data_IF_197975969171
#
_entry.id   IF_197975969171
#
_cell.length_a   1.000
_cell.length_b   1.000
_cell.length_c   1.000
_cell.angle_alpha   90.00
_cell.angle_beta   90.00
_cell.angle_gamma   90.00
#
_symmetry.space_group_name_H-M   'P 1'
#
loop_
_entity.id
_entity.type
_entity.pdbx_description
1 polymer ?
#
# COMPACT_ATOMS: atom_id res chain seq x y z
N UNK A 1 36.10 -19.16 -58.79
CA UNK A 1 35.45 -19.65 -57.77
C UNK A 1 35.00 -18.23 -56.93
N UNK A 2 35.72 -17.41 -56.53
CA UNK A 2 35.33 -15.89 -55.73
C UNK A 2 34.39 -15.08 -56.05
N UNK A 3 34.52 -14.79 -57.00
CA UNK A 3 33.11 -13.73 -58.20
C UNK A 3 32.01 -14.47 -57.92
N UNK A 4 31.62 -15.56 -58.54
CA UNK A 4 30.48 -16.11 -58.20
C UNK A 4 29.73 -16.00 -56.60
N UNK A 5 30.57 -15.83 -55.59
CA UNK A 5 30.28 -16.16 -54.17
C UNK A 5 29.60 -14.55 -53.96
N UNK A 6 30.56 -13.64 -54.01
CA UNK A 6 30.29 -11.93 -54.20
C UNK A 6 29.22 -11.50 -54.70
N UNK A 7 29.36 -12.13 -55.77
CA UNK A 7 27.49 -11.63 -56.65
C UNK A 7 26.60 -12.43 -56.19
N UNK A 8 26.44 -13.82 -55.57
CA UNK A 8 25.10 -13.77 -54.58
C UNK A 8 25.10 -13.24 -53.21
N UNK A 9 25.94 -12.64 -53.07
CA UNK A 9 26.17 -11.92 -51.58
C UNK A 9 25.22 -10.51 -51.83
N UNK A 10 25.80 -10.20 -52.62
CA UNK A 10 25.39 -8.87 -53.11
C UNK A 10 23.71 -8.32 -53.52
N UNK A 11 23.50 -9.89 -54.99
CA UNK A 11 21.89 -10.13 -54.71
C UNK A 11 20.70 -10.47 -53.59
N UNK A 12 21.81 -10.90 -52.30
CA UNK A 12 20.91 -11.45 -51.01
C UNK A 12 21.00 -9.76 -50.21
N UNK A 13 21.76 -9.17 -50.51
CA UNK A 13 21.78 -7.92 -49.54
C UNK A 13 20.68 -6.88 -50.13
N UNK A 14 20.75 -6.74 -51.54
CA UNK A 14 19.74 -6.02 -52.28
C UNK A 14 17.98 -6.54 -51.99
N UNK A 15 17.93 -8.10 -52.24
CA UNK A 15 16.61 -8.78 -51.47
C UNK A 15 16.13 -8.51 -50.17
N UNK A 16 17.51 -8.29 -49.38
CA UNK A 16 17.32 -8.03 -47.93
C UNK A 16 16.72 -6.47 -47.94
N UNK A 17 17.61 -5.77 -48.61
CA UNK A 17 17.09 -4.10 -48.66
C UNK A 17 15.46 -3.97 -49.37
N UNK A 18 15.28 -4.47 -50.60
CA UNK A 18 13.65 -4.59 -50.53
C UNK A 18 12.86 -5.09 -50.08
N UNK A 19 13.17 -6.19 -49.60
CA UNK A 19 12.71 -6.96 -47.95
C UNK A 19 12.04 -5.90 -47.13
N UNK A 20 13.05 -5.14 -46.59
CA UNK A 20 13.26 -4.10 -45.11
C UNK A 20 12.50 -2.93 -46.22
N UNK A 21 12.37 -2.47 -47.04
CA UNK A 21 11.88 -1.33 -47.51
C UNK A 21 9.86 -1.86 -47.42
N UNK A 22 9.28 -2.88 -48.16
CA UNK A 22 8.41 -3.49 -48.05
C UNK A 22 7.84 -3.32 -46.64
N UNK A 23 8.87 -3.98 -45.48
CA UNK A 23 8.25 -4.23 -44.30
C UNK A 23 8.54 -2.80 -43.42
N UNK A 24 8.93 -1.79 -44.00
CA UNK A 24 8.52 -0.54 -43.48
C UNK A 24 7.35 0.31 -43.92
N UNK A 25 7.43 0.42 -45.04
CA UNK A 25 6.09 1.11 -45.94
C UNK A 25 4.64 0.42 -45.60
N UNK A 26 5.03 -1.32 -44.84
CA UNK A 26 3.38 -1.85 -44.31
C UNK A 26 3.50 -1.33 -43.12
N UNK A 27 4.75 -1.26 -42.25
CA UNK A 27 4.88 -1.10 -41.22
C UNK A 27 4.28 0.61 -41.04
N UNK A 28 4.37 1.87 -41.60
CA UNK A 28 3.79 2.88 -41.61
C UNK A 28 2.58 2.61 -42.23
N UNK A 29 2.16 2.31 -42.91
CA UNK A 29 0.68 2.07 -42.76
C UNK A 29 -0.29 1.60 -41.91
N UNK A 30 0.01 0.39 -41.15
CA UNK A 30 -0.27 0.02 -39.85
C UNK A 30 -0.22 0.68 -38.34
N UNK A 31 1.42 1.64 -38.16
CA UNK A 31 1.32 2.56 -37.49
C UNK A 31 0.21 3.96 -37.67
N UNK A 32 -0.05 4.38 -39.11
CA UNK A 32 -0.87 5.16 -39.34
C UNK A 32 -2.21 5.15 -38.95
N UNK A 33 -2.55 3.97 -38.81
CA UNK A 33 -3.84 3.43 -39.16
C UNK A 33 -4.22 3.11 -37.49
N UNK A 34 -3.19 2.33 -36.38
CA UNK A 34 -3.62 1.43 -35.13
C UNK A 34 -2.66 2.41 -34.27
N UNK A 35 -1.74 3.65 -34.35
CA UNK A 35 -0.46 4.05 -33.65
C UNK A 35 -1.55 3.99 -32.29
N UNK A 36 -2.26 4.67 -31.96
CA UNK A 36 -3.31 4.77 -31.00
C UNK A 36 -3.30 3.60 -30.07
N UNK A 37 -4.00 2.51 -30.96
CA UNK A 37 -4.07 0.91 -29.75
C UNK A 37 -2.60 0.25 -29.73
N UNK A 38 -1.25 0.53 -30.48
CA UNK A 38 -0.43 0.10 -30.61
C UNK A 38 0.80 0.80 -28.88
N UNK A 39 0.37 2.30 -29.12
CA UNK A 39 0.84 2.62 -27.86
C UNK A 39 0.19 2.49 -26.81
N UNK A 40 -1.21 2.34 -26.53
CA UNK A 40 -1.91 2.01 -25.45
C UNK A 40 -1.80 0.64 -25.04
N UNK A 41 -1.83 -0.15 -25.92
CA UNK A 41 -1.41 -1.52 -25.59
C UNK A 41 -0.02 -1.73 -24.85
N UNK A 42 1.10 -0.69 -25.61
CA UNK A 42 2.15 -1.21 -24.57
C UNK A 42 2.05 -0.08 -23.29
N UNK A 43 1.91 1.01 -23.44
CA UNK A 43 1.67 1.55 -22.03
C UNK A 43 1.11 0.61 -20.93
N UNK A 44 -0.35 -0.26 -21.24
CA UNK A 44 -1.09 -1.47 -20.83
C UNK A 44 -0.25 -2.45 -19.95
N UNK A 45 0.77 -2.97 -20.49
CA UNK A 45 1.36 -4.09 -20.98
C UNK A 45 2.58 -3.88 -19.93
N UNK A 46 3.37 -2.05 -20.31
CA UNK A 46 4.33 -1.99 -19.05
C UNK A 46 4.08 -1.36 -17.86
N UNK A 47 2.48 -0.97 -17.39
CA UNK A 47 2.20 -0.22 -16.43
C UNK A 47 2.16 -1.49 -15.24
N UNK A 48 1.93 -2.76 -15.41
CA UNK A 48 1.55 -3.91 -15.10
C UNK A 48 2.84 -4.21 -13.71
N UNK A 49 3.81 -4.00 -14.60
CA UNK A 49 5.36 -4.12 -13.65
C UNK A 49 5.86 -2.40 -13.04
N UNK A 50 4.78 -1.47 -13.22
CA UNK A 50 5.57 -0.73 -12.64
C UNK A 50 4.52 0.04 -11.47
N UNK A 51 5.08 0.52 -10.15
CA UNK A 51 4.24 0.56 -9.05
C UNK A 51 3.11 1.82 -9.34
N UNK A 52 2.18 0.44 -8.67
CA UNK A 52 0.53 0.97 -9.06
C UNK A 52 0.33 2.38 -7.34
N UNK A 53 1.06 1.85 -5.98
CA UNK A 53 0.74 2.22 -5.37
C UNK A 53 1.63 2.15 -4.58
N UNK A 54 1.99 3.22 -4.01
CA UNK A 54 3.01 3.97 -3.12
C UNK A 54 2.78 3.70 -1.90
N UNK A 55 3.89 2.91 -0.92
CA UNK A 55 3.71 2.83 0.53
C UNK A 55 5.23 3.49 1.45
N UNK A 56 4.60 4.35 2.25
CA UNK A 56 6.05 5.17 2.89
C UNK A 56 7.12 4.33 3.56
N UNK A 57 6.58 3.14 4.25
CA UNK A 57 7.69 1.92 4.58
C UNK A 57 7.67 0.82 3.82
N UNK A 58 6.60 0.12 3.72
CA UNK A 58 6.44 -1.39 3.49
C UNK A 58 6.43 -1.00 1.88
N UNK A 59 6.65 -2.46 1.61
CA UNK A 59 7.19 -3.00 -0.31
C UNK A 59 5.98 -1.91 -0.97
N UNK A 60 6.30 -1.46 -1.99
CA UNK A 60 5.39 -0.84 -2.97
C UNK A 60 4.20 -2.15 -3.88
N UNK A 61 3.11 -1.99 -4.18
CA UNK A 61 2.62 -2.68 -4.94
C UNK A 61 3.00 -2.81 -6.67
N UNK A 62 3.02 -3.50 -7.22
CA UNK A 62 2.63 -3.31 -8.90
C UNK A 62 1.10 -3.82 -9.04
N UNK A 63 1.18 -3.89 -10.27
CA UNK A 63 0.08 -4.10 -11.44
C UNK A 63 -1.03 -5.26 -11.19
N UNK A 64 0.14 -6.46 -10.87
CA UNK A 64 0.54 -7.24 -10.65
C UNK A 64 0.05 -8.38 -8.84
N UNK A 65 0.29 -7.23 -8.31
CA UNK A 65 0.21 -7.57 -6.58
C UNK A 65 -0.69 -6.89 -5.77
N UNK A 66 -1.64 -6.12 -7.15
CA UNK A 66 -2.96 -5.60 -5.98
C UNK A 66 -3.89 -6.49 -6.23
N UNK A 67 -4.74 -7.03 -5.57
CA UNK A 67 -5.52 -8.15 -5.93
C UNK A 67 -6.69 -7.51 -5.74
N UNK A 68 -7.84 -8.17 -6.16
CA UNK A 68 -9.46 -8.02 -6.70
C UNK A 68 -9.90 -8.08 -5.60
N UNK A 69 -9.72 -9.60 -4.67
CA UNK A 69 -10.64 -10.24 -4.10
C UNK A 69 -10.24 -10.00 -2.38
N UNK A 70 -8.43 -10.26 -2.21
CA UNK A 70 -8.32 -10.56 -1.06
C UNK A 70 -7.68 -9.25 -0.71
N UNK A 71 -6.96 -8.91 1.08
CA UNK A 71 -6.08 -8.05 1.23
C UNK A 71 -4.77 -8.40 0.98
N UNK A 72 -3.80 -7.51 0.56
CA UNK A 72 -2.57 -7.60 -0.07
C UNK A 72 -2.00 -7.70 1.38
N UNK A 73 -1.26 -8.75 1.49
CA UNK A 73 -0.79 -8.52 2.53
C UNK A 73 0.49 -7.91 3.31
N UNK A 74 2.03 -8.11 4.15
CA UNK A 74 2.90 -7.04 4.39
C UNK A 74 3.52 -7.01 2.98
N UNK A 75 4.15 -8.48 2.34
CA UNK A 75 5.07 -8.56 1.54
C UNK A 75 3.86 -8.76 0.25
N UNK A 76 3.94 -8.09 -0.20
CA UNK A 76 2.80 -8.53 -1.96
C UNK A 76 3.13 -9.77 -2.55
N UNK A 77 2.83 -10.47 -3.01
CA UNK A 77 2.55 -11.76 -4.21
C UNK A 77 1.91 -11.68 -5.18
N UNK A 78 2.56 -12.19 -6.12
CA UNK A 78 1.58 -12.02 -7.55
C UNK A 78 0.59 -12.79 -7.46
N UNK A 79 -0.69 -12.05 -7.99
CA UNK A 79 -1.94 -13.45 -7.79
C UNK A 79 -2.70 -13.26 -9.30
N UNK A 80 -3.10 -14.31 -9.71
CA UNK A 80 -3.75 -14.28 -10.70
C UNK A 80 -4.71 -13.60 -11.00
N UNK A 81 -5.29 -13.20 -9.97
CA UNK A 81 -6.71 -12.25 -9.94
C UNK A 81 -6.40 -10.80 -9.34
N UNK A 82 -5.46 -9.74 -10.19
CA UNK A 82 -5.06 -8.85 -9.54
C UNK A 82 -5.61 -7.70 -10.58
N UNK A 83 -5.47 -6.49 -10.71
CA UNK A 83 -5.97 -5.36 -11.51
C UNK A 83 -4.99 -5.44 -12.87
N UNK A 84 -3.90 -5.21 -12.72
CA UNK A 84 -3.17 -5.49 -13.85
C UNK A 84 -3.23 -6.66 -14.61
N UNK A 85 -2.97 -7.81 -14.06
CA UNK A 85 -3.02 -9.56 -14.76
C UNK A 85 -4.84 -9.40 -15.50
N UNK A 86 -5.98 -9.16 -14.90
CA UNK A 86 -7.26 -8.74 -15.41
C UNK A 86 -7.15 -7.56 -16.79
N UNK A 87 -6.43 -6.56 -16.21
CA UNK A 87 -6.36 -5.41 -17.12
C UNK A 87 -5.88 -6.02 -18.94
N UNK A 88 -4.82 -6.92 -18.22
CA UNK A 88 -3.65 -7.61 -19.91
C UNK A 88 -4.50 -8.65 -20.32
N UNK A 89 -5.81 -9.45 -19.63
CA UNK A 89 -5.74 -10.66 -20.21
C UNK A 89 -7.69 -9.66 -20.68
N UNK A 90 -8.15 -8.66 -20.38
CA UNK A 90 -9.43 -8.03 -21.09
C UNK A 90 -8.56 -7.33 -22.39
N UNK A 91 -7.42 -6.73 -22.39
CA UNK A 91 -7.00 -6.27 -24.19
C UNK A 91 -6.28 -7.70 -24.58
N UNK A 92 -5.87 -8.52 -24.47
CA UNK A 92 -5.89 -9.74 -24.93
C UNK A 92 -6.58 -10.57 -25.88
N UNK A 93 -8.05 -10.55 -25.15
CA UNK A 93 -9.31 -10.74 -25.08
C UNK A 93 -9.59 -9.89 -26.57
N UNK A 94 -9.63 -8.70 -26.18
CA UNK A 94 -10.39 -7.89 -27.44
C UNK A 94 -9.05 -7.62 -28.55
N UNK A 95 -8.54 -8.01 -28.42
CA UNK A 95 -7.39 -7.62 -29.65
C UNK A 95 -8.07 -9.04 -30.45
N UNK A 96 -7.74 -9.85 -29.76
CA UNK A 96 -8.30 -11.21 -30.47
C UNK A 96 -9.85 -11.53 -31.13
N UNK A 97 -10.68 -10.84 -30.13
CA UNK A 97 -12.19 -11.16 -30.96
C UNK A 97 -12.84 -9.92 -31.28
N UNK A 98 -11.39 -8.96 -31.52
CA UNK A 98 -11.60 -8.03 -32.91
C UNK A 98 -11.65 -8.48 -34.49
N UNK A 99 -10.96 -9.41 -34.59
CA UNK A 99 -10.68 -10.48 -36.32
C UNK A 99 -12.47 -10.91 -36.08
N UNK A 100 -13.50 -11.09 -35.15
CA UNK A 100 -14.61 -11.95 -35.56
C UNK A 100 -16.13 -10.71 -34.31
N UNK A 101 -15.59 -9.50 -33.99
CA UNK A 101 -16.48 -9.11 -33.79
C UNK A 101 -16.07 -7.30 -33.95
N UNK A 102 -16.10 -6.57 -34.17
CA UNK A 102 -15.85 -5.15 -34.46
C UNK A 102 -16.23 -4.18 -33.18
N UNK A 103 -17.13 -4.36 -32.33
CA UNK A 103 -17.13 -3.55 -31.08
C UNK A 103 -16.85 -4.69 -29.62
N UNK A 104 -16.02 -5.58 -30.10
CA UNK A 104 -15.24 -6.35 -28.87
C UNK A 104 -14.08 -5.54 -28.82
N UNK A 105 -13.80 -4.60 -29.04
CA UNK A 105 -12.52 -3.50 -28.21
C UNK A 105 -13.29 -1.95 -28.02
N UNK A 106 -14.13 -2.12 -28.13
CA UNK A 106 -15.22 -0.86 -27.45
C UNK A 106 -15.68 -1.44 -26.11
N UNK A 107 -15.76 -2.54 -26.47
CA UNK A 107 -15.98 -3.29 -24.72
C UNK A 107 -15.22 -3.71 -23.89
N UNK A 108 -14.07 -3.75 -24.48
CA UNK A 108 -12.55 -3.97 -24.03
C UNK A 108 -11.99 -3.06 -23.45
N UNK A 109 -12.24 -1.92 -24.03
CA UNK A 109 -12.02 -0.57 -23.64
C UNK A 109 -12.85 0.31 -22.62
N UNK A 110 -13.90 -0.33 -22.38
CA UNK A 110 -15.09 -0.01 -21.74
C UNK A 110 -14.35 -0.75 -19.85
N UNK A 111 -13.97 -2.09 -20.46
CA UNK A 111 -13.97 -2.64 -19.36
C UNK A 111 -12.43 -2.18 -18.47
N UNK A 112 -11.75 -2.31 -19.94
CA UNK A 112 -10.16 -1.31 -18.88
C UNK A 112 -10.58 0.15 -18.77
N UNK A 113 -11.36 0.84 -18.77
CA UNK A 113 -12.02 1.91 -18.03
C UNK A 113 -12.32 2.18 -16.54
N UNK A 114 -13.13 0.77 -16.74
CA UNK A 114 -14.00 0.26 -15.50
C UNK A 114 -12.62 0.43 -14.42
N UNK A 115 -12.19 -0.89 -15.00
CA UNK A 115 -10.40 -1.04 -13.78
C UNK A 115 -10.13 -0.22 -13.50
N UNK A 116 -9.76 0.77 -14.22
CA UNK A 116 -8.91 2.30 -13.96
C UNK A 116 -9.37 2.87 -12.71
N UNK A 117 -10.87 3.18 -13.31
CA UNK A 117 -11.94 4.02 -12.03
C UNK A 117 -12.08 2.88 -11.01
N UNK A 118 -12.20 2.10 -10.85
CA UNK A 118 -12.82 1.01 -9.77
C UNK A 118 -11.18 1.22 -8.44
N UNK A 119 -9.60 1.16 -9.09
CA UNK A 119 -8.78 1.66 -7.93
C UNK A 119 -8.55 1.80 -7.25
N UNK A 120 -8.94 3.29 -7.22
CA UNK A 120 -8.89 4.32 -6.36
C UNK A 120 -9.99 4.44 -5.32
N UNK A 121 -11.51 3.83 -5.88
CA UNK A 121 -12.20 3.11 -5.08
C UNK A 121 -12.03 2.37 -4.38
N UNK A 122 -11.82 0.72 -5.01
CA UNK A 122 -11.49 -0.27 -4.29
C UNK A 122 -10.54 0.37 -3.17
N UNK A 123 -9.38 0.61 -3.24
CA UNK A 123 -8.38 1.12 -2.16
C UNK A 123 -8.95 1.78 -0.82
N UNK A 124 -10.24 2.97 -1.43
CA UNK A 124 -10.78 3.49 -0.58
C UNK A 124 -11.47 2.71 0.20
N UNK A 125 -12.86 1.98 0.01
CA UNK A 125 -14.42 1.67 0.26
C UNK A 125 -14.12 -0.31 -0.08
N UNK A 126 -13.23 -0.55 -0.42
CA UNK A 126 -12.98 -2.18 -0.47
C UNK A 126 -12.18 -2.81 0.39
N UNK A 127 -11.41 -2.14 0.74
CA UNK A 127 -9.80 -2.50 1.27
C UNK A 127 -9.70 -1.48 2.83
N UNK A 128 -10.47 -1.29 3.34
CA UNK A 128 -10.52 -0.34 4.53
C UNK A 128 -8.80 -0.34 5.55
N UNK A 129 -8.28 -2.01 5.08
CA UNK A 129 -7.20 -2.32 6.04
C UNK A 129 -5.64 -1.79 5.14
N UNK A 130 -6.25 -1.58 3.99
CA UNK A 130 -5.12 -0.89 3.26
C UNK A 130 -4.94 0.34 3.16
N UNK A 131 -5.70 0.77 3.34
CA UNK A 131 -6.25 2.36 3.36
C UNK A 131 -5.58 2.97 5.06
N UNK A 132 -5.71 2.21 6.17
CA UNK A 132 -5.61 2.25 7.41
C UNK A 132 -3.80 2.07 7.38
N UNK A 133 -3.37 0.72 6.46
CA UNK A 133 -1.68 0.97 6.78
C UNK A 133 -1.23 1.98 5.72
N UNK A 134 -1.85 2.73 4.96
CA UNK A 134 -1.11 4.19 4.13
C UNK A 134 -1.37 5.17 5.17
N UNK A 135 -2.24 5.31 5.82
CA UNK A 135 -2.45 6.52 6.94
C UNK A 135 -1.30 5.85 8.52
N UNK A 136 -0.90 4.71 9.04
CA UNK A 136 -0.27 4.01 9.90
C UNK A 136 1.07 4.53 9.31
N UNK A 137 1.44 4.11 8.17
CA UNK A 137 2.96 4.30 7.93
C UNK A 137 3.52 5.94 7.80
N UNK A 138 2.36 6.77 7.34
CA UNK A 138 3.01 8.08 7.22
C UNK A 138 2.85 8.59 8.40
N UNK A 139 2.03 7.90 9.80
CA UNK A 139 2.09 8.01 10.84
C UNK A 139 3.71 8.05 11.50
N UNK A 140 4.01 7.15 11.20
CA UNK A 140 4.93 6.07 11.82
C UNK A 140 6.00 6.31 10.96
N UNK A 141 5.86 6.91 9.99
CA UNK A 141 7.57 7.62 9.25
C UNK A 141 8.69 8.54 9.86
N UNK A 142 7.46 9.35 10.49
CA UNK A 142 8.40 10.49 11.34
C UNK A 142 9.06 9.56 12.81
N UNK A 143 8.31 9.06 13.29
CA UNK A 143 8.66 8.51 14.65
C UNK A 143 10.31 7.66 14.44
N UNK A 144 10.27 7.05 13.39
CA UNK A 144 10.75 6.02 13.00
C UNK A 144 12.48 6.72 12.95
N UNK A 145 12.09 8.40 12.08
CA UNK A 145 13.42 8.72 11.85
C UNK A 145 13.91 9.48 13.08
N UNK A 146 13.17 9.97 13.68
CA UNK A 146 13.45 10.64 15.41
C UNK A 146 14.35 9.50 16.03
N UNK A 147 13.58 7.99 15.95
CA UNK A 147 14.66 7.01 16.54
C UNK A 147 15.91 7.13 15.89
N UNK A 148 16.05 6.71 14.52
CA UNK A 148 17.06 6.66 14.01
C UNK A 148 17.97 7.67 14.24
N UNK A 149 17.65 9.04 14.19
CA UNK A 149 18.78 9.82 14.71
C UNK A 149 18.87 9.89 16.19
N UNK A 150 18.70 9.68 16.69
CA UNK A 150 18.89 9.89 18.33
C UNK A 150 19.14 8.83 18.96
N UNK A 151 19.89 7.24 17.99
CA UNK A 151 19.90 6.25 18.71
C UNK A 151 20.79 5.45 17.76
N UNK A 152 20.48 5.70 16.49
CA UNK A 152 21.51 5.37 15.20
C UNK A 152 22.52 5.95 14.62
N UNK A 153 23.89 5.26 14.73
CA UNK A 153 24.90 6.32 13.51
C UNK A 153 23.91 7.08 12.57
N UNK A 154 24.91 8.33 12.08
CA UNK A 154 23.96 9.21 11.24
C UNK A 154 24.24 8.67 9.90
N UNK A 155 22.50 8.28 9.61
CA UNK A 155 22.39 8.65 7.90
C UNK A 155 21.67 9.46 7.31
N UNK A 156 21.89 10.77 7.07
CA UNK A 156 21.42 11.81 6.56
C UNK A 156 20.60 11.62 5.68
N UNK A 157 20.12 10.75 4.54
CA UNK A 157 19.25 10.66 3.94
C UNK A 157 18.62 11.35 3.13
N UNK A 158 17.84 11.56 1.89
CA UNK A 158 17.23 12.62 1.33
C UNK A 158 16.01 12.63 2.40
N UNK A 159 16.21 14.01 2.67
CA UNK A 159 14.53 14.61 2.98
C UNK A 159 13.77 14.00 2.16
N UNK A 160 13.20 12.81 2.71
CA UNK A 160 11.46 12.40 1.80
C UNK A 160 10.50 13.48 2.56
N UNK A 161 10.12 14.19 1.83
CA UNK A 161 9.08 15.06 2.01
C UNK A 161 7.45 14.41 2.78
N UNK A 162 7.26 14.33 3.74
CA UNK A 162 6.73 13.57 4.55
C UNK A 162 5.35 14.95 4.95
N UNK A 163 5.07 15.25 3.97
CA UNK A 163 3.67 15.60 4.50
C UNK A 163 1.72 15.71 3.50
N UNK A 164 1.31 15.01 4.12
CA UNK A 164 0.04 15.30 4.01
C UNK A 164 -1.08 14.72 4.87
N UNK A 165 -1.53 15.88 6.11
CA UNK A 165 -2.59 15.52 6.66
C UNK A 165 -3.72 14.85 6.12
N UNK A 166 -3.85 13.25 6.15
CA UNK A 166 -4.97 12.80 5.78
C UNK A 166 -6.37 12.97 6.16
N UNK A 167 -7.51 13.18 5.15
CA UNK A 167 -9.15 13.73 5.72
C UNK A 167 -9.62 12.26 5.61
N UNK A 168 -9.70 11.27 6.71
CA UNK A 168 -10.12 9.61 6.65
C UNK A 168 -11.59 10.23 6.95
N UNK A 169 -11.86 10.90 7.65
CA UNK A 169 -13.50 11.04 8.47
C UNK A 169 -14.88 11.42 6.82
N UNK A 170 -14.10 11.24 6.04
CA UNK A 170 -14.93 11.70 5.29
C UNK A 170 -14.79 10.69 3.83
N UNK A 171 -16.05 10.32 3.35
CA UNK A 171 -15.78 9.11 1.92
C UNK A 171 -15.28 9.98 0.47
N UNK A 172 -15.14 11.15 0.75
CA UNK A 172 -14.52 11.88 -0.29
C UNK A 172 -12.99 11.96 0.05
N UNK A 173 -12.86 12.12 1.02
CA UNK A 173 -11.37 12.41 2.19
C UNK A 173 -10.95 11.05 1.99
N UNK A 174 -11.64 10.01 2.07
CA UNK A 174 -10.66 8.63 1.97
C UNK A 174 -10.25 8.30 0.30
N UNK A 175 -11.33 8.52 -0.59
CA UNK A 175 -10.77 8.41 -2.08
C UNK A 175 -9.59 9.30 -2.37
N UNK A 176 -9.38 11.02 -2.43
CA UNK A 176 -8.62 11.27 -2.56
C UNK A 176 -7.50 11.13 -1.99
N UNK A 177 -7.21 10.72 -0.70
CA UNK A 177 -6.45 10.03 0.11
C UNK A 177 -5.69 8.82 -0.70
N UNK A 178 -6.89 7.20 -0.77
CA UNK A 178 -6.48 6.85 -2.10
C UNK A 178 -5.75 7.09 -2.90
N UNK A 179 -6.03 7.77 -3.79
CA UNK A 179 -5.98 8.35 -5.06
C UNK A 179 -4.13 9.36 -4.80
N UNK A 180 -3.43 9.41 -3.86
CA UNK A 180 -2.44 10.24 -3.54
C UNK A 180 -1.75 9.29 -3.35
N UNK A 181 -1.63 8.52 -3.18
CA UNK A 181 -0.86 7.32 -3.37
C UNK A 181 -0.24 6.33 -4.47
N UNK A 182 -1.60 6.62 -5.45
CA UNK A 182 -1.31 6.35 -6.87
C UNK A 182 -0.19 6.46 -7.55
N UNK A 183 0.54 5.85 -8.27
CA UNK A 183 2.12 6.47 -9.01
C UNK A 183 1.97 5.86 -10.47
N UNK A 184 3.34 5.96 -11.12
CA UNK A 184 3.07 6.06 -12.39
C UNK A 184 2.78 4.79 -13.23
N UNK A 185 2.78 4.03 -12.79
CA UNK A 185 1.94 2.30 -13.17
C UNK A 185 0.57 2.65 -13.15
N UNK A 186 -0.06 2.96 -12.15
CA UNK A 186 -1.60 3.56 -12.38
C UNK A 186 -1.87 4.38 -13.73
N UNK A 187 -1.19 5.57 -13.47
CA UNK A 187 -1.64 6.61 -14.85
C UNK A 187 -0.84 6.02 -16.22
N UNK A 188 -0.02 5.14 -16.35
CA UNK A 188 0.14 4.66 -17.60
C UNK A 188 -0.71 3.73 -17.81
N UNK A 189 -1.62 2.91 -17.30
CA UNK A 189 -2.50 1.99 -17.40
C UNK A 189 -3.58 2.85 -17.76
N UNK A 190 -4.23 4.12 -16.98
CA UNK A 190 -5.41 4.72 -17.06
C UNK A 190 -5.22 5.72 -18.44
N UNK A 191 -3.84 6.39 -19.50
CA UNK A 191 -3.38 6.34 -20.26
C UNK A 191 -3.59 5.44 -21.22
N UNK A 192 -3.38 4.31 -21.64
CA UNK A 192 -2.96 3.26 -22.12
C UNK A 192 -4.57 3.01 -22.45
N UNK A 193 -5.44 2.65 -21.50
CA UNK A 193 -6.96 2.62 -21.56
C UNK A 193 -7.99 3.26 -22.63
N UNK A 194 -7.30 4.93 -22.32
CA UNK A 194 -7.81 5.92 -22.41
C UNK A 194 -7.42 5.85 -24.17
N UNK A 195 -6.84 5.78 -24.52
CA UNK A 195 -5.79 6.16 -25.90
C UNK A 195 -6.82 4.88 -26.32
N UNK A 196 -6.87 3.70 -26.07
CA UNK A 196 -7.88 1.91 -26.97
C UNK A 196 -9.10 2.85 -27.04
N UNK A 197 -9.80 3.41 -25.75
CA UNK A 197 -11.26 3.78 -25.93
C UNK A 197 -11.43 4.78 -27.00
N UNK A 198 -10.53 6.14 -27.19
CA UNK A 198 -10.71 6.85 -28.53
C UNK A 198 -10.06 6.47 -29.68
N UNK A 199 -9.25 5.40 -30.12
CA UNK A 199 -9.28 4.58 -30.83
C UNK A 199 -10.36 3.45 -31.20
N UNK A 200 -11.17 2.93 -30.45
CA UNK A 200 -11.86 2.20 -30.55
C UNK A 200 -12.97 3.08 -30.38
N UNK A 201 -13.51 4.13 -30.41
CA UNK A 201 -14.23 4.85 -30.61
C UNK A 201 -14.08 5.43 -31.86
N UNK A 202 -13.12 6.01 -32.72
CA UNK A 202 -12.80 6.38 -34.01
C UNK A 202 -12.96 5.33 -35.22
N UNK A 203 -13.26 4.02 -34.86
CA UNK A 203 -13.30 3.12 -36.14
C UNK A 203 -15.13 2.23 -35.72
N UNK A 204 -16.04 2.47 -34.90
CA UNK A 204 -16.92 2.72 -34.86
C UNK A 204 -18.04 3.18 -36.16
N UNK A 205 -18.35 2.28 -36.68
CA UNK A 205 -19.56 2.61 -37.89
C UNK A 205 -20.69 3.64 -36.98
N UNK A 206 -20.78 4.44 -37.79
CA UNK A 206 -21.66 5.66 -37.71
C UNK A 206 -23.05 5.19 -37.16
N UNK A 207 -23.76 5.72 -36.24
CA UNK A 207 -24.98 5.05 -35.67
C UNK A 207 -24.97 4.41 -34.48
N UNK A 208 -23.74 3.98 -33.75
CA UNK A 208 -24.10 3.37 -32.53
C UNK A 208 -23.73 3.99 -31.28
N UNK A 209 -24.66 4.91 -30.98
CA UNK A 209 -24.42 5.90 -29.67
C UNK A 209 -24.67 5.06 -28.40
N UNK A 210 -25.70 3.64 -28.87
CA UNK A 210 -25.52 2.72 -27.31
C UNK A 210 -23.88 2.17 -27.27
N UNK A 211 -23.13 2.37 -27.72
CA UNK A 211 -22.04 1.90 -27.39
C UNK A 211 -20.97 2.56 -27.15
N UNK A 212 -21.00 3.92 -26.93
CA UNK A 212 -20.69 5.02 -26.26
C UNK A 212 -21.17 5.13 -25.15
N UNK A 213 -22.50 4.81 -25.39
CA UNK A 213 -23.39 5.43 -23.73
C UNK A 213 -22.72 4.21 -23.07
N UNK A 214 -22.83 3.08 -23.28
CA UNK A 214 -22.57 1.81 -22.77
C UNK A 214 -20.66 1.98 -22.10
N UNK A 215 -19.89 2.35 -22.84
CA UNK A 215 -18.56 3.00 -22.35
C UNK A 215 -18.58 3.79 -21.08
N UNK A 216 -19.36 4.63 -21.01
CA UNK A 216 -19.33 5.83 -20.15
C UNK A 216 -20.21 5.31 -18.79
N UNK A 217 -21.30 4.34 -19.29
CA UNK A 217 -22.15 3.81 -18.12
C UNK A 217 -21.85 3.15 -17.19
N UNK A 218 -21.14 1.92 -17.88
CA UNK A 218 -20.37 0.81 -16.81
C UNK A 218 -19.31 1.12 -16.28
N UNK A 219 -18.20 2.16 -16.23
CA UNK A 219 -17.27 2.94 -15.34
C UNK A 219 -18.59 3.55 -13.94
N UNK A 220 -19.15 4.77 -14.65
CA UNK A 220 -20.06 5.11 -13.56
C UNK A 220 -20.84 4.06 -12.57
N UNK A 221 -21.37 3.21 -13.70
CA UNK A 221 -22.64 2.51 -12.86
C UNK A 221 -21.59 1.35 -11.45
N UNK A 222 -20.03 1.02 -11.43
CA UNK A 222 -19.28 0.20 -11.27
C UNK A 222 -19.55 1.04 -10.31
N UNK A 223 -18.66 2.82 -10.10
CA UNK A 223 -18.04 3.43 -9.21
C UNK A 223 -19.24 3.57 -8.37
N UNK A 224 -20.56 3.76 -8.92
CA UNK A 224 -21.95 4.48 -8.17
C UNK A 224 -21.99 3.03 -7.39
N UNK A 225 -21.89 1.67 -7.51
CA UNK A 225 -22.09 0.50 -7.05
C UNK A 225 -21.01 0.88 -5.64
N UNK A 226 -20.19 1.04 -5.78
CA UNK A 226 -18.99 0.85 -4.40
C UNK A 226 -19.06 2.41 -4.12
N UNK A 227 -19.62 3.33 -4.33
CA UNK A 227 -20.12 4.28 -3.29
C UNK A 227 -20.55 4.79 -2.71
N UNK A 228 -22.02 3.92 -3.17
CA UNK A 228 -23.28 3.97 -2.10
C UNK A 228 -22.83 3.19 -0.76
N UNK A 229 -22.33 2.40 -0.47
CA UNK A 229 -22.23 1.63 1.18
C UNK A 229 -22.03 2.99 1.91
N UNK A 230 -20.11 3.30 1.20
CA UNK A 230 -19.79 4.37 2.87
C UNK A 230 -20.77 5.80 2.29
N UNK A 231 -21.35 6.11 2.00
CA UNK A 231 -22.18 7.31 1.19
C UNK A 231 -23.51 7.49 2.71
N UNK A 232 -23.82 5.59 2.55
CA UNK A 232 -24.89 5.77 3.23
C UNK A 232 -23.95 5.43 4.72
N UNK A 233 -23.10 4.85 5.08
CA UNK A 233 -22.11 4.88 6.17
C UNK A 233 -22.14 6.12 6.81
N UNK A 234 -21.78 6.91 5.86
CA UNK A 234 -21.54 8.64 6.48
C UNK A 234 -22.57 9.46 6.92
N UNK A 235 -23.63 8.96 5.90
CA UNK A 235 -24.91 9.83 6.47
C UNK A 235 -25.38 9.52 7.94
N UNK A 236 -25.39 8.11 8.17
CA UNK A 236 -25.23 7.57 9.53
C UNK A 236 -24.46 8.17 10.79
N UNK A 237 -23.20 8.15 9.85
CA UNK A 237 -22.21 8.54 11.12
C UNK A 237 -22.72 10.25 11.42
N UNK A 238 -22.47 10.99 10.33
CA UNK A 238 -23.11 12.57 11.00
C UNK A 238 -24.12 12.40 11.47
N UNK A 239 -25.77 11.95 11.48
CA UNK A 239 -26.75 11.89 12.22
C UNK A 239 -26.47 11.19 13.88
N UNK A 240 -25.60 10.44 13.40
CA UNK A 240 -25.11 10.31 15.06
C UNK A 240 -24.13 10.95 15.82
N UNK A 241 -23.48 11.88 15.13
CA UNK A 241 -22.86 13.11 15.37
C UNK A 241 -23.75 14.29 15.62
N UNK A 242 -24.43 14.59 15.22
CA UNK A 242 -25.63 15.31 15.45
C UNK A 242 -25.95 15.03 16.50
N UNK A 243 -26.94 13.82 16.62
CA UNK A 243 -27.66 13.45 18.12
C UNK A 243 -26.42 13.53 19.09
N UNK A 244 -25.21 12.62 19.37
CA UNK A 244 -24.59 13.00 20.19
C UNK A 244 -24.24 14.67 20.59
N UNK A 245 -23.88 15.77 19.76
CA UNK A 245 -23.95 17.23 19.82
C UNK A 245 -25.63 17.57 20.62
N UNK A 246 -26.48 16.84 20.76
CA UNK A 246 -27.97 16.80 20.87
C UNK A 246 -28.48 16.63 22.53
N UNK A 247 -26.98 15.90 23.00
CA UNK A 247 -27.30 14.63 23.85
C UNK A 247 -28.44 13.56 23.85
N UNK A 248 -29.08 13.51 22.65
CA UNK A 248 -29.39 12.37 22.28
C UNK A 248 -28.82 11.25 22.34
N UNK A 249 -28.50 10.18 23.26
CA UNK A 249 -27.26 9.71 23.80
C UNK A 249 -27.63 8.26 22.99
N UNK A 250 -28.92 7.74 23.37
CA UNK A 250 -29.09 6.59 22.36
C UNK A 250 -29.65 6.91 21.22
N UNK A 251 -29.44 7.51 20.41
CA UNK A 251 -29.95 7.73 19.16
C UNK A 251 -28.80 7.87 18.51
N UNK A 252 -27.49 8.67 19.51
CA UNK A 252 -26.62 8.53 18.53
C UNK A 252 -25.30 6.93 18.59
N UNK A 253 -25.47 6.32 19.55
CA UNK A 253 -25.35 4.90 19.82
C UNK A 253 -26.03 4.25 18.64
N UNK A 254 -26.86 3.91 18.24
CA UNK A 254 -27.77 3.53 17.22
C UNK A 254 -27.56 3.79 15.90
N UNK A 255 -26.73 5.14 15.78
CA UNK A 255 -26.78 5.60 14.23
C UNK A 255 -25.07 5.61 13.94
N UNK A 256 -24.64 5.42 14.91
CA UNK A 256 -23.22 4.69 15.08
C UNK A 256 -22.90 3.56 14.43
N UNK A 257 -24.18 2.81 14.97
CA UNK A 257 -23.93 0.88 14.88
C UNK A 257 -24.51 0.92 13.71
N UNK A 258 -25.08 1.92 12.72
CA UNK A 258 -25.52 1.50 11.18
C UNK A 258 -24.47 2.48 10.36
N UNK A 259 -23.73 3.04 10.99
CA UNK A 259 -22.84 3.49 10.30
C UNK A 259 -22.12 2.52 9.92
N UNK A 260 -21.46 1.90 10.63
CA UNK A 260 -20.31 0.39 11.26
C UNK A 260 -20.73 -0.50 10.32
N UNK A 261 -22.17 -0.77 10.03
CA UNK A 261 -22.99 -1.84 9.61
C UNK A 261 -22.71 -1.91 8.17
N UNK A 262 -22.82 -0.21 7.16
CA UNK A 262 -22.55 0.47 5.73
C UNK A 262 -21.28 -0.02 5.50
N UNK A 263 -20.55 0.59 6.48
CA UNK A 263 -19.36 1.09 6.32
C UNK A 263 -18.38 0.32 7.38
N UNK A 264 -17.43 -0.55 6.48
CA UNK A 264 -16.22 -1.26 7.17
C UNK A 264 -15.61 -0.21 7.52
N UNK A 265 -14.67 0.62 6.93
CA UNK A 265 -13.87 1.85 8.02
C UNK A 265 -14.39 1.78 9.10
N UNK A 266 -15.52 2.72 9.50
CA UNK A 266 -15.83 2.77 11.06
C UNK A 266 -15.89 1.36 11.48
N UNK A 267 -16.36 0.05 10.96
CA UNK A 267 -16.75 -0.95 11.92
C UNK A 267 -14.84 -1.14 12.50
N UNK A 268 -13.93 -0.26 12.03
CA UNK A 268 -12.39 -0.60 12.70
C UNK A 268 -12.22 0.22 13.32
N UNK A 269 -12.79 1.45 13.49
CA UNK A 269 -12.49 3.12 13.94
C UNK A 269 -12.33 2.56 15.26
N UNK A 270 -11.23 2.95 16.26
CA UNK A 270 -11.19 2.63 17.57
C UNK A 270 -12.14 4.16 18.37
N UNK A 271 -12.08 5.70 17.81
CA UNK A 271 -12.35 6.16 18.14
C UNK A 271 -13.44 6.68 18.31
N UNK A 272 -14.68 5.43 17.58
CA UNK A 272 -16.09 5.39 17.28
C UNK A 272 -16.14 4.66 17.98
N UNK A 273 -15.42 3.23 18.55
CA UNK A 273 -15.70 2.56 19.75
C UNK A 273 -15.65 3.17 21.11
N UNK A 274 -15.04 4.12 21.56
CA UNK A 274 -14.04 4.53 22.50
C UNK A 274 -15.77 5.93 22.70
N UNK A 275 -16.29 6.81 21.41
CA UNK A 275 -17.18 7.40 21.76
C UNK A 275 -18.59 6.41 21.90
N UNK A 276 -18.84 5.36 21.77
CA UNK A 276 -20.01 4.67 21.48
C UNK A 276 -20.08 4.57 23.72
N UNK A 277 -18.87 4.07 23.87
CA UNK A 277 -18.13 3.60 24.92
C UNK A 277 -18.47 4.65 26.22
N UNK A 278 -18.37 5.65 25.82
CA UNK A 278 -18.71 7.43 26.15
C UNK A 278 -20.07 7.40 26.76
N UNK A 279 -20.73 7.34 25.75
CA UNK A 279 -22.54 7.51 25.74
C UNK A 279 -23.06 6.08 26.45
N UNK A 280 -22.53 5.31 26.33
CA UNK A 280 -22.79 4.19 27.09
C UNK A 280 -22.56 4.50 28.37
N UNK A 281 -21.40 5.00 29.08
CA UNK A 281 -21.08 5.53 30.33
C UNK A 281 -22.04 6.79 30.90
N UNK A 282 -22.38 8.13 29.69
CA UNK A 282 -23.00 8.97 30.13
C UNK A 282 -24.71 8.23 30.39
N UNK A 283 -24.90 7.45 29.55
CA UNK A 283 -26.51 6.82 29.82
C UNK A 283 -26.79 5.54 31.10
N UNK A 284 -25.35 5.07 31.51
CA UNK A 284 -25.77 4.30 32.82
C UNK A 284 -25.93 2.93 32.53
N UNK A 285 -25.75 2.56 30.78
CA UNK A 285 -26.12 1.11 30.00
C UNK A 285 -24.64 0.95 30.06
N UNK A 286 -24.87 -1.07 30.50
CA UNK A 286 -23.82 -1.67 30.49
C UNK A 286 -22.63 -0.76 30.87
N UNK A 287 -22.33 -1.42 32.17
CA UNK A 287 -20.69 -1.24 32.81
C UNK A 287 -19.41 -1.78 32.50
N UNK A 288 -19.52 -2.72 31.50
CA UNK A 288 -18.99 -3.88 31.17
C UNK A 288 -18.76 -4.06 29.92
N UNK A 289 -19.51 -3.03 29.25
CA UNK A 289 -19.29 -3.51 27.30
C UNK A 289 -18.36 -3.49 27.02
N UNK A 290 -17.84 -3.87 25.61
CA UNK A 290 -16.33 -4.16 24.84
C UNK A 290 -16.30 -2.35 24.91
N UNK A 291 -17.09 -1.81 24.43
CA UNK A 291 -17.10 -0.72 23.99
C UNK A 291 -16.69 0.54 25.04
N UNK A 292 -17.11 -0.01 26.35
CA UNK A 292 -16.53 0.81 27.96
C UNK A 292 -14.84 0.88 27.69
N UNK A 293 -14.75 -0.81 27.76
CA UNK A 293 -13.42 -1.54 27.65
C UNK A 293 -11.78 -0.41 26.73
N UNK A 294 -12.95 -0.41 25.12
CA UNK A 294 -12.12 0.43 24.39
C UNK A 294 -12.14 2.16 24.78
N UNK A 295 -12.56 2.60 25.13
CA UNK A 295 -13.35 3.45 25.83
C UNK A 295 -12.34 4.39 26.89
N UNK A 296 -12.22 3.12 27.78
CA UNK A 296 -11.12 3.46 29.08
C UNK A 296 -9.79 2.90 28.70
N UNK A 297 -9.58 2.29 27.55
CA UNK A 297 -8.07 2.21 27.19
C UNK A 297 -7.93 2.99 26.63
N UNK A 298 -8.42 3.98 25.96
CA UNK A 298 -8.06 5.12 25.13
C UNK A 298 -7.78 6.42 25.93
N UNK A 299 -8.48 6.66 26.73
CA UNK A 299 -8.17 7.13 27.89
C UNK A 299 -7.13 7.34 28.69
N UNK A 300 -6.62 6.20 28.80
CA UNK A 300 -5.88 5.75 29.51
C UNK A 300 -4.19 5.91 28.60
N UNK A 301 -4.39 5.25 27.23
CA UNK A 301 -3.22 5.53 26.35
C UNK A 301 -2.95 7.31 26.21
N UNK A 302 -3.75 8.43 26.30
CA UNK A 302 -3.94 9.39 26.19
C UNK A 302 -3.23 10.12 27.43
N UNK A 303 -3.25 9.52 28.35
CA UNK A 303 -2.77 9.37 29.79
C UNK A 303 -1.09 8.98 30.19
N UNK A 304 -0.73 8.32 28.98
CA UNK A 304 0.22 7.37 28.82
C UNK A 304 0.61 6.70 29.80
N UNK A 305 -0.48 6.09 30.63
CA UNK A 305 -0.67 4.73 31.05
C UNK A 305 -1.03 3.50 30.50
N UNK A 306 0.33 2.80 29.60
CA UNK A 306 0.25 2.07 28.80
C UNK A 306 -0.32 0.66 29.38
N UNK A 307 0.64 0.16 30.32
CA UNK A 307 0.29 -1.37 30.67
C UNK A 307 -1.17 -1.18 30.79
N UNK A 308 -2.32 -0.17 31.58
CA UNK A 308 -3.70 -0.37 31.73
C UNK A 308 -4.28 -0.36 30.99
N UNK A 309 -3.78 0.70 29.69
CA UNK A 309 -4.15 0.84 28.49
C UNK A 309 -4.53 -1.00 27.99
N UNK A 310 -3.22 -1.52 27.33
CA UNK A 310 -2.97 -2.86 27.10
C UNK A 310 -3.97 -4.01 27.59
N UNK A 311 -4.51 -3.50 29.21
CA UNK A 311 -5.11 -4.59 29.72
C UNK A 311 -6.71 -4.77 29.50
N UNK A 312 -7.10 -3.02 29.43
CA UNK A 312 -8.24 -2.99 29.18
C UNK A 312 -8.57 -3.11 27.59
N UNK A 313 -7.93 -2.85 26.68
CA UNK A 313 -7.76 -3.23 25.33
C UNK A 313 -8.04 -5.10 25.57
N UNK A 314 -7.06 -5.44 25.85
CA UNK A 314 -7.17 -7.29 25.78
C UNK A 314 -8.62 -7.39 26.21
N UNK A 315 -9.44 -6.75 27.41
CA UNK A 315 -10.34 -7.24 27.94
C UNK A 315 -11.88 -6.51 26.43
N UNK A 316 -11.34 -5.72 25.92
CA UNK A 316 -12.44 -5.45 25.13
C UNK A 316 -12.19 -6.71 23.75
N UNK A 317 -11.00 -6.95 23.10
CA UNK A 317 -10.54 -7.76 22.35
C UNK A 317 -11.32 -9.44 23.06
N UNK A 318 -12.15 -9.37 24.26
CA UNK A 318 -12.71 -10.79 24.12
C UNK A 318 -14.25 -11.14 23.56
N UNK A 319 -14.49 -10.03 23.16
CA UNK A 319 -15.99 -9.93 22.44
C UNK A 319 -15.77 -10.54 21.16
N UNK A 320 -15.06 -10.65 20.74
CA UNK A 320 -14.89 -11.40 19.24
C UNK A 320 -15.37 -9.94 18.16
N UNK A 321 -15.26 -10.81 16.61
CA UNK A 321 -15.60 -9.89 15.74
C UNK A 321 -15.07 -8.46 15.39
N UNK A 322 -15.63 -7.83 14.64
CA UNK A 322 -14.84 -6.63 13.84
C UNK A 322 -14.21 -5.62 15.66
N UNK A 323 -15.09 -5.44 16.46
CA UNK A 323 -13.95 -4.97 18.05
C UNK A 323 -13.38 -5.43 17.99
N UNK A 324 -13.16 -6.97 18.16
CA UNK A 324 -12.10 -7.39 18.63
C UNK A 324 -10.39 -6.97 17.73
N UNK A 325 -10.77 -7.42 16.89
CA UNK A 325 -9.47 -6.96 15.72
C UNK A 325 -9.20 -5.49 15.75
N UNK A 326 -9.72 -4.59 16.03
CA UNK A 326 -9.51 -3.25 16.20
C UNK A 326 -8.99 -2.81 17.68
N UNK A 327 -9.47 -3.74 18.64
CA UNK A 327 -8.73 -3.68 20.33
C UNK A 327 -7.18 -4.46 20.16
N UNK A 328 -6.93 -5.75 19.62
CA UNK A 328 -5.77 -6.22 19.09
C UNK A 328 -4.62 -5.33 18.74
N UNK A 329 -5.12 -4.83 17.52
CA UNK A 329 -4.65 -3.72 17.04
C UNK A 329 -3.74 -2.58 17.68
N UNK A 330 -5.00 -1.89 18.28
CA UNK A 330 -4.53 -0.61 19.16
C UNK A 330 -3.97 -1.10 20.41
N UNK A 331 -3.83 -2.27 20.50
CA UNK A 331 -2.86 -3.12 21.83
C UNK A 331 -1.75 -2.96 21.48
N UNK A 332 -1.31 -4.06 20.43
CA UNK A 332 -0.08 -4.13 19.60
C UNK A 332 0.60 -2.74 19.39
N UNK A 333 -0.22 -1.78 18.80
CA UNK A 333 0.33 -0.47 19.06
C UNK A 333 0.64 0.39 20.21
N UNK A 334 0.22 0.15 21.09
CA UNK A 334 0.33 0.70 22.32
C UNK A 334 1.44 -0.08 22.89
N UNK A 335 1.56 -1.18 22.83
CA UNK A 335 2.94 -1.64 23.10
C UNK A 335 4.21 -1.06 21.77
N UNK A 336 4.21 -1.01 21.14
CA UNK A 336 4.97 -0.28 20.30
C UNK A 336 5.31 0.89 21.14
N UNK A 337 4.75 2.14 21.61
CA UNK A 337 4.94 3.50 21.84
C UNK A 337 5.11 3.18 23.37
N UNK A 338 4.55 2.14 24.25
CA UNK A 338 5.80 1.39 25.64
C UNK A 338 6.71 1.29 25.27
N UNK A 339 7.07 0.28 23.92
CA UNK A 339 8.45 0.16 23.71
C UNK A 339 9.13 1.13 23.58
N UNK A 340 8.81 2.74 23.02
CA UNK A 340 9.74 3.45 22.78
C UNK A 340 9.64 3.90 24.07
N UNK A 341 8.99 4.09 24.82
CA UNK A 341 8.94 4.97 26.45
C UNK A 341 9.94 3.98 27.20
N UNK A 342 10.19 3.02 27.38
CA UNK A 342 10.78 2.59 27.80
C UNK A 342 12.83 2.16 27.75
N UNK A 343 12.31 2.15 26.10
CA UNK A 343 13.56 2.43 25.76
C UNK A 343 14.46 3.72 25.96
N UNK A 344 13.49 4.80 26.05
CA UNK A 344 14.39 6.26 26.40
C UNK A 344 14.07 6.40 27.98
N UNK A 345 13.68 5.48 28.17
CA UNK A 345 14.10 5.27 30.22
C UNK A 345 15.17 4.58 30.08
N UNK A 346 16.04 4.23 29.62
CA UNK A 346 17.12 3.05 29.69
C UNK A 346 16.69 1.50 29.54
N UNK A 347 15.05 1.48 29.94
CA UNK A 347 14.80 0.33 30.07
C UNK A 347 14.70 -0.80 28.63
N UNK A 348 15.96 -1.29 27.86
CA UNK A 348 16.27 -1.54 26.47
C UNK A 348 15.54 -2.86 26.48
N UNK A 349 15.73 -3.85 27.92
CA UNK A 349 15.09 -5.24 27.94
C UNK A 349 13.70 -5.28 27.58
N UNK A 350 13.24 -4.57 28.62
CA UNK A 350 11.69 -4.47 28.72
C UNK A 350 10.82 -3.66 27.10
N UNK A 351 11.42 -2.50 26.91
CA UNK A 351 11.18 -2.46 25.60
C UNK A 351 11.09 -3.25 24.00
N UNK A 352 12.61 -4.41 24.28
CA UNK A 352 12.73 -5.16 23.66
C UNK A 352 11.53 -6.34 23.51
N UNK A 353 10.86 -6.82 24.74
CA UNK A 353 9.95 -7.30 24.91
C UNK A 353 8.70 -6.92 25.27
N UNK A 354 8.70 -5.78 25.29
CA UNK A 354 7.21 -5.32 24.42
C UNK A 354 7.33 -5.02 22.61
N UNK A 355 8.46 -4.92 22.25
CA UNK A 355 8.01 -4.53 20.82
C UNK A 355 8.28 -6.00 20.32
N UNK A 356 8.33 -7.61 21.21
CA UNK A 356 8.27 -8.85 20.67
C UNK A 356 6.88 -9.24 20.73
N UNK A 357 5.96 -8.69 21.85
CA UNK A 357 4.96 -8.95 22.28
C UNK A 357 3.91 -8.01 21.16
N UNK A 358 4.13 -6.58 20.42
CA UNK A 358 3.29 -6.27 19.95
C UNK A 358 3.35 -7.11 18.69
N UNK A 359 4.38 -7.46 17.64
CA UNK A 359 4.48 -8.67 16.88
C UNK A 359 3.71 -9.65 17.07
N UNK A 360 3.76 -10.26 18.12
CA UNK A 360 2.91 -11.51 18.45
C UNK A 360 1.56 -11.32 18.46
N UNK A 361 0.96 -10.18 18.97
CA UNK A 361 -0.59 -9.48 19.19
C UNK A 361 -0.95 -9.63 17.88
N UNK A 362 -0.39 -8.74 16.35
CA UNK A 362 -0.39 -8.16 15.52
C UNK A 362 0.79 -8.30 14.89
N UNK A 363 1.04 -9.44 13.66
CA UNK A 363 1.72 -9.92 13.07
C UNK A 363 2.21 -8.20 12.03
N UNK A 364 1.03 -7.45 11.94
CA UNK A 364 1.02 -6.29 11.23
C UNK A 364 1.84 -5.11 11.37
N UNK A 365 2.23 -5.62 12.67
CA UNK A 365 2.62 -4.24 13.85
C UNK A 365 4.63 -4.52 13.40
N UNK A 366 4.79 -4.46 11.98
CA UNK A 366 6.45 -4.60 11.17
C UNK A 366 7.04 -3.33 11.48
N UNK A 367 6.26 -2.33 11.96
CA UNK A 367 6.54 -0.56 12.52
C UNK A 367 7.78 -0.87 13.56
N UNK A 368 7.53 -2.00 14.26
CA UNK A 368 8.42 -2.33 15.65
C UNK A 368 9.64 -2.82 15.08
N UNK A 369 9.80 -3.47 13.47
CA UNK A 369 10.91 -4.00 13.81
C UNK A 369 12.41 -3.32 13.33
N UNK A 370 12.61 -2.36 13.45
CA UNK A 370 13.43 -0.90 13.46
C UNK A 370 13.78 -1.09 14.84
N UNK A 371 12.88 -0.80 15.30
CA UNK A 371 13.57 -0.92 17.08
C UNK A 371 13.73 -2.12 17.76
N UNK A 372 13.27 -3.00 16.94
CA UNK A 372 13.70 -4.75 17.63
C UNK A 372 14.75 -4.84 17.75
N UNK A 373 15.22 -4.65 15.90
CA UNK A 373 16.64 -4.58 15.78
C UNK A 373 17.76 -4.54 16.87
N UNK A 374 17.59 -2.69 16.96
CA UNK A 374 18.14 -1.84 17.14
C UNK A 374 18.24 -2.53 18.89
N UNK A 375 17.07 -2.72 19.29
CA UNK A 375 17.31 -2.99 20.81
C UNK A 375 17.83 -4.49 21.21
N UNK A 376 17.70 -5.44 19.83
CA UNK A 376 18.63 -6.49 20.25
C UNK A 376 19.90 -6.35 20.46
N UNK A 377 20.29 -5.69 19.50
CA UNK A 377 21.92 -4.93 19.05
C UNK A 377 22.27 -4.63 20.95
N UNK A 378 21.47 -3.48 21.39
CA UNK A 378 22.33 -2.98 22.78
C UNK A 378 21.87 -4.02 23.68
N UNK A 379 20.97 -4.88 24.17
CA UNK A 379 21.13 -5.98 24.66
C UNK A 379 22.54 -6.69 24.17
N UNK A 380 23.44 -7.05 23.12
CA UNK A 380 23.96 -8.21 22.86
C UNK A 380 23.43 -9.42 21.97
N UNK A 381 22.00 -9.48 21.93
CA UNK A 381 21.95 -10.60 20.96
C UNK A 381 21.44 -10.18 19.62
N UNK A 382 23.06 -9.98 19.46
CA UNK A 382 23.07 -10.03 17.81
C UNK A 382 23.18 -11.07 16.49
N UNK A 383 22.70 -12.42 17.22
CA UNK A 383 21.50 -13.49 15.83
C UNK A 383 20.53 -13.17 16.23
N UNK A 384 19.84 -12.33 17.29
CA UNK A 384 18.19 -12.19 17.38
C UNK A 384 18.01 -10.83 16.50
N UNK A 385 19.37 -9.98 16.14
CA UNK A 385 18.91 -8.67 16.01
C UNK A 385 19.10 -9.17 14.08
N UNK A 386 20.49 -9.96 13.78
CA UNK A 386 20.12 -9.99 12.05
C UNK A 386 19.00 -10.98 11.46
N UNK A 387 18.46 -11.56 12.63
CA UNK A 387 17.23 -12.59 11.99
C UNK A 387 16.39 -11.60 11.97
N UNK A 388 15.80 -10.54 12.45
CA UNK A 388 15.19 -9.32 12.68
C UNK A 388 15.43 -8.57 11.61
N UNK A 389 16.71 -7.95 11.24
CA UNK A 389 17.26 -7.24 9.93
C UNK A 389 17.00 -8.26 8.59
N UNK A 390 17.20 -9.37 8.50
CA UNK A 390 16.35 -10.06 7.31
C UNK A 390 15.21 -10.01 7.05
N UNK A 391 14.30 -9.93 8.13
CA UNK A 391 12.34 -9.66 7.95
C UNK A 391 12.82 -8.48 7.53
N UNK A 392 13.53 -7.08 8.18
CA UNK A 392 13.32 -6.08 7.98
C UNK A 392 13.45 -5.59 6.78
N UNK A 393 14.21 -5.96 6.00
CA UNK A 393 15.19 -5.65 4.14
C UNK A 393 14.09 -6.14 3.50
N UNK A 394 13.00 -7.16 3.68
CA UNK A 394 11.98 -7.81 2.50
C UNK A 394 10.73 -6.87 2.88
N UNK A 395 10.78 -5.88 4.15
CA UNK A 395 9.65 -4.78 4.02
C UNK A 395 9.75 -3.69 3.16
N UNK A 396 10.62 -2.80 3.58
CA UNK A 396 11.74 -1.96 3.12
C UNK A 396 12.36 -2.43 2.30
N UNK A 397 12.44 -3.23 1.34
CA UNK A 397 13.30 -3.49 0.30
C UNK A 397 13.29 -2.51 -1.01
N UNK A 398 12.07 -1.21 -1.53
CA UNK A 398 11.47 -0.10 -1.97
C UNK A 398 12.46 1.14 -1.31
N UNK A 399 12.96 0.85 -0.45
CA UNK A 399 13.70 2.42 0.40
C UNK A 399 14.51 2.30 0.98
N UNK A 400 15.77 2.65 0.13
CA UNK A 400 16.79 2.98 0.15
C UNK A 400 17.52 3.90 1.22
N UNK A 401 17.64 4.26 2.29
CA UNK A 401 17.57 4.67 3.68
C UNK A 401 17.57 3.97 4.41
N UNK A 402 16.09 3.46 4.73
CA UNK A 402 16.21 2.22 5.58
C UNK A 402 16.71 0.97 5.22
N UNK A 403 17.09 0.59 4.43
CA UNK A 403 17.72 -0.23 3.83
C UNK A 403 18.82 -0.23 3.74
N UNK A 404 19.43 0.63 3.71
CA UNK A 404 21.05 1.32 4.12
C UNK A 404 20.96 1.24 5.93
N UNK A 405 20.47 2.05 6.31
CA UNK A 405 20.26 1.64 8.50
C UNK A 405 19.89 0.29 8.51
N UNK A 406 19.10 -0.78 7.94
CA UNK A 406 19.22 -2.18 7.97
C UNK A 406 20.46 -2.76 8.14
N UNK A 407 21.05 -2.48 6.94
CA UNK A 407 22.20 -3.23 6.45
C UNK A 407 23.41 -2.94 7.35
N UNK A 408 23.86 -1.27 7.95
CA UNK A 408 24.98 -1.05 8.50
C UNK A 408 24.19 -1.37 9.72
N UNK A 409 23.28 -1.88 10.31
CA UNK A 409 23.22 -2.56 11.87
C UNK A 409 23.44 -3.88 11.92
N UNK A 410 23.06 -4.22 10.43
CA UNK A 410 23.88 -6.02 10.09
C UNK A 410 25.16 -6.16 9.95
N UNK A 411 25.82 -5.32 9.65
CA UNK A 411 27.24 -5.10 9.34
C UNK A 411 27.99 -5.02 10.82
N UNK A 412 27.41 -4.10 12.17
CA UNK A 412 27.26 -3.89 13.47
C UNK A 412 27.47 -5.16 14.29
N UNK A 413 26.26 -5.69 13.76
CA UNK A 413 26.29 -7.13 14.64
C UNK A 413 27.04 -8.51 14.33
N UNK A 414 27.55 -7.95 12.94
CA UNK A 414 28.47 -9.11 12.61
C UNK A 414 30.10 -8.71 12.88
N UNK A 415 30.50 -7.32 13.09
CA UNK A 415 31.80 -7.02 13.77
C UNK A 415 31.37 -7.52 15.17
N UNK A 416 30.52 -7.29 15.84
CA UNK A 416 30.49 -7.78 17.51
C UNK A 416 30.90 -9.22 17.59
N UNK A 417 30.00 -10.15 16.64
CA UNK A 417 30.25 -11.66 16.77
C UNK A 417 31.70 -12.16 16.07
N UNK A 418 32.58 -10.63 15.75
CA UNK A 418 34.08 -11.20 15.37
C UNK A 418 34.06 -11.66 13.51
N UNK A 419 33.04 -11.88 12.87
CA UNK A 419 32.40 -12.28 11.47
C UNK A 419 33.09 -11.18 10.36
N UNK A 420 34.26 -10.87 10.49
CA UNK A 420 34.64 -9.09 9.96
C UNK A 420 34.19 -9.31 8.41
N UNK A 421 34.26 -10.63 7.57
CA UNK A 421 34.53 -10.47 6.82
C UNK A 421 32.45 -10.71 5.71
N UNK A 422 31.80 -10.90 6.81
CA UNK A 422 30.12 -10.43 6.16
C UNK A 422 29.98 -9.63 7.16
N UNK A 423 30.44 -8.51 8.55
CA UNK A 423 30.52 -7.14 8.46
C UNK A 423 30.67 -6.34 6.98
N UNK A 424 31.80 -6.54 6.81
CA UNK A 424 32.30 -5.67 5.07
C UNK A 424 31.08 -6.03 4.22
N UNK A 425 30.98 -7.15 3.76
CA UNK A 425 30.02 -7.23 2.78
C UNK A 425 28.46 -6.46 3.50
N UNK A 426 28.00 -6.52 4.01
CA UNK A 426 26.82 -5.79 4.49
C UNK A 426 26.75 -4.77 4.89
N UNK A 427 27.98 -3.59 5.43
CA UNK A 427 28.64 -2.54 4.54
C UNK A 427 28.58 -2.06 3.24
N UNK A 428 29.20 -2.86 2.57
CA UNK A 428 29.28 -2.84 1.50
C UNK A 428 27.85 -2.50 0.78
N UNK A 429 26.80 -3.53 1.02
CA UNK A 429 25.42 -3.79 0.66
C UNK A 429 24.42 -2.31 1.24
N UNK A 430 24.55 -1.66 2.35
CA UNK A 430 24.15 -0.55 2.96
C UNK A 430 24.33 0.31 1.94
N UNK A 431 26.45 0.83 1.59
CA UNK A 431 26.58 1.99 0.46
C UNK A 431 25.89 1.80 -0.72
N UNK A 432 25.85 0.28 -1.23
CA UNK A 432 25.04 0.04 -2.83
C UNK A 432 23.21 0.65 -2.58
N UNK A 433 22.84 0.10 -1.12
CA UNK A 433 21.66 0.78 -1.21
C UNK A 433 21.58 2.22 -1.41
N UNK A 434 22.57 2.49 -0.60
CA UNK A 434 22.24 4.35 -0.03
C UNK A 434 24.18 5.09 0.11
N UNK A 435 24.37 5.22 -1.50
CA UNK A 435 26.00 5.50 -1.37
C UNK A 435 26.61 6.90 -0.98
N UNK A 436 25.83 7.92 -0.68
CA UNK A 436 26.23 9.26 -0.93
C UNK A 436 26.12 9.41 0.70
N UNK A 437 25.09 9.26 1.33
CA UNK A 437 24.99 10.00 3.07
C UNK A 437 25.18 8.88 4.25
N UNK A 438 25.27 7.86 3.81
CA UNK A 438 25.30 6.41 5.00
C UNK A 438 26.24 6.56 5.37
N UNK A 439 26.39 7.41 6.27
CA UNK A 439 28.21 7.62 6.71
C UNK A 439 28.29 6.66 7.74
N UNK A 440 27.34 5.89 8.81
CA UNK A 440 27.52 5.20 9.27
C UNK A 440 27.84 3.54 8.39
N UNK A 441 27.75 3.29 7.38
CA UNK A 441 28.42 2.34 6.92
C UNK A 441 30.00 2.70 6.34
N UNK A 442 30.00 3.96 6.07
CA UNK A 442 31.71 4.45 6.33
C UNK A 442 32.30 3.96 7.31
N UNK A 443 32.12 4.70 8.17
CA UNK A 443 32.95 4.35 9.34
C UNK A 443 33.29 2.67 9.11
N UNK A 444 32.07 1.84 9.67
CA UNK A 444 32.36 0.63 10.00
C UNK A 444 32.92 -0.32 8.83
N UNK A 445 33.51 0.48 7.98
CA UNK A 445 34.60 -0.32 6.83
C UNK A 445 35.79 0.46 7.24
N UNK A 446 35.57 1.45 7.74
CA UNK A 446 37.26 2.01 7.71
C UNK A 446 37.81 1.80 8.71
N UNK A 447 37.15 1.54 9.94
CA UNK A 447 37.68 0.87 11.27
C UNK A 447 37.60 1.90 12.18
N UNK A 448 37.55 1.94 13.44
CA UNK A 448 37.75 2.69 14.12
C UNK A 448 39.37 2.29 14.87
#
# INVERSE_FOLDING_TARGET
>A
MKTTRHMKITRRLASWAKRLALWAETGAKVWAACWLLIIGSCLILGSVFLKWVEFPFSRNLSGLELPLLHDSGIIPNITLFSFGALGVVVLIAGLVLLRFFVPALSLAAAVLLTLCVLVPAHIAFQQPIMLRRLADELQVMPLIKVFTKDYLPQNYGPTEDVPKQLILYTARGRFLAAYSFLRLGWSCFALGSLLIAIDAIRHLPGGRMAIVLALVCLPVGALAILLTPPIIGQHYFTRGSIAKAQGRNQEAIADYRKAMKWDAWHAQDIDLYATIGELQKQTGIANNSPERHMNRAVELQNASEYEPAIFEFSRAAEAGGALALAARRASAQTRVTLGLALYHAGGIGAAVSSWQLALADDARQVYALPYLARGYYDVGRYEAALRTIDRLVQIVADHNSMLGDAYSLGGDCFAKLGRDADARHYYNLSLSADPLENYWALTGLIGE
#
